data_IF_793180439165
#
_entry.id   IF_793180439165
#
_cell.length_a   1.000
_cell.length_b   1.000
_cell.length_c   1.000
_cell.angle_alpha   90.00
_cell.angle_beta   90.00
_cell.angle_gamma   90.00
#
_symmetry.space_group_name_H-M   'P 1'
#
loop_
_entity.id
_entity.type
_entity.pdbx_description
1 polymer ?
#
# COMPACT_ATOMS: atom_id res chain seq x y z
N UNK A 1 13.12 -22.83 -18.09
CA UNK A 1 14.25 -23.07 -18.73
C UNK A 1 13.46 -24.77 -18.09
N UNK A 2 13.54 -25.83 -18.80
CA UNK A 2 13.54 -27.07 -17.97
C UNK A 2 12.04 -27.25 -18.08
N UNK A 3 11.36 -27.87 -19.15
CA UNK A 3 11.65 -29.10 -19.92
C UNK A 3 10.51 -29.99 -19.10
N UNK A 4 9.47 -30.95 -20.07
CA UNK A 4 9.05 -31.43 -19.83
C UNK A 4 8.90 -32.80 -19.28
N UNK A 5 7.94 -33.73 -18.56
CA UNK A 5 7.38 -34.98 -18.45
C UNK A 5 6.00 -35.16 -18.31
N UNK A 6 5.57 -35.69 -19.10
CA UNK A 6 4.03 -36.52 -18.86
C UNK A 6 4.09 -37.71 -18.10
N UNK A 7 3.02 -37.83 -17.77
CA UNK A 7 2.66 -39.12 -17.05
C UNK A 7 0.91 -38.91 -16.82
N UNK A 8 0.49 -40.19 -18.08
CA UNK A 8 -0.58 -40.96 -18.48
C UNK A 8 -0.68 -42.04 -17.35
N UNK A 9 -1.72 -42.10 -16.64
CA UNK A 9 -2.52 -43.22 -15.91
C UNK A 9 -3.56 -43.28 -16.00
N UNK A 10 -4.55 -43.73 -16.53
CA UNK A 10 -5.79 -43.79 -16.07
C UNK A 10 -6.00 -45.49 -16.43
N UNK A 11 -5.95 -46.00 -15.18
CA UNK A 11 -6.69 -47.02 -15.05
C UNK A 11 -8.19 -47.87 -15.37
N UNK A 12 -8.65 -48.30 -16.56
CA UNK A 12 -10.02 -48.79 -16.69
C UNK A 12 -10.05 -50.14 -16.12
N UNK A 13 -11.23 -49.65 -15.14
CA UNK A 13 -12.49 -51.11 -14.74
C UNK A 13 -12.62 -52.15 -15.76
N UNK A 14 -12.23 -53.30 -15.38
CA UNK A 14 -12.81 -54.56 -15.71
C UNK A 14 -13.23 -55.17 -14.71
N UNK A 15 -15.00 -55.55 -15.18
CA UNK A 15 -15.86 -56.56 -14.85
C UNK A 15 -15.80 -57.75 -14.69
N UNK A 16 -16.01 -58.34 -13.67
CA UNK A 16 -15.67 -59.77 -14.14
C UNK A 16 -17.30 -60.64 -14.65
N UNK A 17 -17.05 -61.38 -15.50
CA UNK A 17 -18.59 -62.02 -15.97
C UNK A 17 -17.79 -63.46 -16.38
N UNK A 18 -18.38 -64.56 -15.74
CA UNK A 18 -18.06 -66.20 -15.34
C UNK A 18 -17.64 -66.75 -16.51
N UNK A 19 -16.86 -67.88 -16.20
CA UNK A 19 -16.73 -69.22 -16.79
C UNK A 19 -17.57 -70.29 -17.21
N UNK A 20 -18.13 -70.49 -18.86
CA UNK A 20 -18.85 -71.42 -19.04
C UNK A 20 -17.73 -72.21 -20.43
N UNK A 21 -17.77 -73.30 -19.79
CA UNK A 21 -16.81 -74.56 -20.54
C UNK A 21 -17.88 -74.98 -21.31
N UNK A 22 -17.42 -74.75 -22.74
CA UNK A 22 -18.14 -75.79 -23.74
C UNK A 22 -16.90 -76.18 -24.69
N UNK A 23 -16.69 -77.70 -24.45
CA UNK A 23 -16.04 -78.59 -24.91
C UNK A 23 -16.50 -79.02 -26.64
N UNK A 24 -15.15 -78.39 -26.81
CA UNK A 24 -15.04 -78.76 -28.82
C UNK A 24 -14.49 -80.47 -28.83
N UNK A 25 -14.83 -80.85 -29.01
CA UNK A 25 -13.90 -82.13 -29.88
C UNK A 25 -12.98 -82.18 -30.84
N UNK A 26 -11.82 -82.71 -30.27
CA UNK A 26 -10.80 -83.26 -31.07
C UNK A 26 -10.46 -83.90 -32.20
N UNK A 27 -10.84 -83.20 -33.92
CA UNK A 27 -10.84 -84.02 -34.48
C UNK A 27 -9.15 -84.32 -35.06
N UNK A 28 -8.87 -85.45 -35.68
CA UNK A 28 -7.57 -86.14 -36.37
C UNK A 28 -6.83 -85.12 -37.34
N UNK A 29 -5.67 -85.58 -36.49
CA UNK A 29 -4.43 -85.01 -37.38
C UNK A 29 -4.56 -85.75 -38.78
N UNK A 30 -4.42 -85.01 -39.71
CA UNK A 30 -4.39 -85.65 -41.29
C UNK A 30 -3.15 -85.00 -41.63
N UNK A 31 -2.15 -86.61 -41.27
CA UNK A 31 -0.83 -86.97 -42.16
C UNK A 31 -0.73 -86.80 -43.94
N UNK A 32 -0.44 -85.74 -45.00
CA UNK A 32 -0.58 -86.22 -46.53
C UNK A 32 0.66 -85.10 -46.68
N UNK A 33 1.13 -85.45 -47.59
CA UNK A 33 2.03 -84.79 -48.29
C UNK A 33 1.87 -83.29 -48.59
N UNK A 34 3.11 -81.96 -48.07
CA UNK A 34 2.41 -81.18 -48.05
C UNK A 34 3.07 -80.40 -50.15
N UNK A 35 1.91 -80.91 -50.85
CA UNK A 35 1.71 -80.19 -51.89
C UNK A 35 1.55 -78.27 -51.79
N UNK A 36 2.86 -78.30 -52.13
CA UNK A 36 2.85 -76.47 -51.98
C UNK A 36 2.37 -75.78 -52.96
N UNK A 37 1.18 -76.11 -53.22
CA UNK A 37 0.46 -75.20 -54.02
C UNK A 37 0.82 -73.92 -54.14
N UNK A 38 1.79 -73.35 -54.69
CA UNK A 38 2.38 -71.97 -55.19
C UNK A 38 0.80 -70.95 -55.97
N UNK A 39 0.25 -71.25 -55.00
CA UNK A 39 -0.78 -69.71 -55.63
C UNK A 39 -0.08 -68.47 -54.92
N UNK A 40 0.88 -68.31 -56.26
CA UNK A 40 0.75 -66.80 -56.33
C UNK A 40 -0.99 -66.35 -56.46
N UNK A 41 -1.52 -66.25 -55.71
CA UNK A 41 -2.58 -65.25 -55.80
C UNK A 41 -1.66 -64.03 -55.54
N UNK A 42 -1.61 -63.01 -56.86
CA UNK A 42 -1.44 -61.96 -56.56
C UNK A 42 -2.37 -60.90 -55.30
N UNK A 43 -2.02 -60.65 -54.23
CA UNK A 43 -2.97 -59.78 -53.64
C UNK A 43 -2.53 -58.66 -53.88
N UNK A 44 -3.77 -58.66 -55.23
CA UNK A 44 -4.05 -57.74 -55.92
C UNK A 44 -4.10 -56.32 -55.79
N UNK A 45 -3.53 -55.56 -55.94
CA UNK A 45 -3.44 -54.21 -55.25
C UNK A 45 -3.08 -54.05 -54.06
N UNK A 46 -2.14 -53.12 -53.50
CA UNK A 46 -2.16 -52.80 -51.95
C UNK A 46 -3.23 -52.08 -51.85
N UNK A 47 -3.55 -52.55 -50.26
CA UNK A 47 -4.85 -51.35 -50.35
C UNK A 47 -4.37 -50.67 -49.52
N UNK A 48 -4.29 -49.20 -50.67
CA UNK A 48 -3.91 -47.88 -50.10
C UNK A 48 -5.01 -47.35 -50.58
N UNK A 49 -6.57 -47.62 -49.89
CA UNK A 49 -7.61 -46.67 -49.95
C UNK A 49 -7.62 -45.50 -48.92
N UNK A 50 -7.36 -44.23 -49.21
CA UNK A 50 -7.31 -43.16 -48.18
C UNK A 50 -8.87 -43.51 -47.68
N UNK A 51 -9.23 -44.06 -47.16
CA UNK A 51 -10.71 -43.66 -46.52
C UNK A 51 -10.38 -43.85 -45.24
N UNK A 52 -10.13 -42.88 -45.01
CA UNK A 52 -9.56 -42.58 -43.40
C UNK A 52 -10.38 -40.89 -43.33
N UNK A 53 -11.34 -40.32 -42.56
CA UNK A 53 -11.73 -39.24 -42.71
C UNK A 53 -12.14 -38.89 -41.48
N UNK A 54 -12.02 -37.81 -40.54
CA UNK A 54 -11.84 -37.10 -39.07
C UNK A 54 -14.02 -36.47 -38.86
N UNK A 55 -14.25 -37.11 -38.25
CA UNK A 55 -15.92 -36.25 -37.72
C UNK A 55 -15.72 -34.80 -37.67
N UNK A 56 -17.00 -34.40 -38.41
CA UNK A 56 -17.55 -33.04 -38.21
C UNK A 56 -17.07 -32.66 -37.16
N UNK A 57 -16.77 -31.28 -37.28
CA UNK A 57 -16.26 -30.48 -35.63
C UNK A 57 -17.51 -29.88 -34.78
N UNK A 58 -18.95 -29.35 -35.54
CA UNK A 58 -19.86 -28.87 -35.53
C UNK A 58 -19.37 -27.45 -35.29
N UNK A 59 -18.31 -26.73 -35.31
CA UNK A 59 -17.87 -25.47 -35.45
C UNK A 59 -18.92 -24.65 -36.31
N UNK A 60 -18.82 -23.64 -36.13
CA UNK A 60 -19.57 -21.93 -36.08
C UNK A 60 -20.55 -21.70 -35.46
N UNK A 61 -21.34 -20.90 -35.63
CA UNK A 61 -21.80 -19.70 -34.76
C UNK A 61 -23.54 -20.54 -34.06
N UNK A 62 -23.26 -20.32 -33.05
CA UNK A 62 -24.32 -20.85 -31.61
C UNK A 62 -25.60 -20.17 -31.62
N UNK A 63 -25.21 -18.70 -31.85
CA UNK A 63 -26.17 -17.49 -31.51
C UNK A 63 -25.57 -16.44 -32.45
N UNK A 64 -27.49 -16.12 -33.37
CA UNK A 64 -27.72 -15.64 -34.40
C UNK A 64 -27.58 -13.94 -33.86
N UNK A 65 -27.38 -13.03 -34.52
CA UNK A 65 -27.74 -11.42 -34.35
C UNK A 65 -28.73 -10.99 -33.82
N UNK A 66 -29.10 -9.85 -32.82
CA UNK A 66 -29.85 -9.59 -32.02
C UNK A 66 -30.73 -10.86 -30.79
N UNK A 67 -29.99 -12.00 -30.70
CA UNK A 67 -30.41 -13.12 -30.07
C UNK A 67 -30.05 -12.70 -28.42
N UNK A 68 -31.11 -12.60 -27.31
CA UNK A 68 -30.83 -12.66 -26.19
C UNK A 68 -29.85 -13.67 -25.75
N UNK A 69 -28.77 -13.09 -24.71
CA UNK A 69 -27.94 -14.76 -24.24
C UNK A 69 -27.92 -14.30 -22.74
N UNK A 70 -27.37 -15.01 -22.10
CA UNK A 70 -26.74 -15.39 -20.68
C UNK A 70 -25.77 -15.35 -20.44
N UNK A 71 -25.12 -14.99 -19.39
CA UNK A 71 -23.69 -15.43 -18.95
C UNK A 71 -23.34 -16.59 -19.17
N UNK A 72 -21.84 -16.63 -19.43
CA UNK A 72 -21.34 -18.59 -19.83
C UNK A 72 -21.89 -18.88 -21.36
N UNK A 73 -22.75 -18.67 -22.14
CA UNK A 73 -23.55 -18.78 -23.25
C UNK A 73 -22.79 -18.95 -24.47
N UNK A 74 -22.18 -20.21 -25.32
CA UNK A 74 -21.49 -20.00 -26.55
C UNK A 74 -21.97 -19.47 -27.62
N UNK A 75 -21.40 -18.66 -27.93
CA UNK A 75 -21.75 -17.36 -29.39
C UNK A 75 -21.51 -18.01 -30.72
N UNK A 76 -19.98 -18.21 -30.45
CA UNK A 76 -19.12 -19.32 -31.98
C UNK A 76 -18.39 -19.80 -31.37
N UNK A 77 -18.00 -21.70 -31.83
CA UNK A 77 -16.99 -22.55 -32.08
C UNK A 77 -16.50 -22.12 -33.53
N UNK A 78 -15.20 -21.56 -33.12
CA UNK A 78 -14.04 -21.68 -34.42
C UNK A 78 -12.35 -22.80 -34.33
N UNK A 79 -12.39 -22.43 -35.29
CA UNK A 79 -10.64 -22.84 -35.30
C UNK A 79 -9.68 -21.90 -35.61
N UNK A 80 -9.41 -21.06 -34.65
CA UNK A 80 -8.81 -19.42 -35.32
C UNK A 80 -9.77 -18.67 -35.16
N UNK A 81 -9.29 -17.24 -34.79
CA UNK A 81 -10.05 -16.39 -34.65
C UNK A 81 -10.27 -15.27 -35.85
N UNK A 82 -12.04 -16.46 -36.56
CA UNK A 82 -12.49 -15.79 -37.52
C UNK A 82 -13.35 -14.51 -37.08
N UNK A 83 -13.75 -14.80 -35.88
CA UNK A 83 -14.28 -13.44 -35.18
C UNK A 83 -14.06 -13.28 -34.07
N UNK A 84 -13.51 -11.98 -33.51
CA UNK A 84 -12.62 -11.66 -32.52
C UNK A 84 -13.77 -11.12 -31.30
N UNK A 85 -13.53 -11.35 -30.44
CA UNK A 85 -14.15 -10.86 -28.96
C UNK A 85 -14.36 -9.32 -29.11
N UNK A 86 -15.98 -8.72 -29.31
CA UNK A 86 -16.35 -7.60 -28.88
C UNK A 86 -16.18 -7.29 -27.21
N UNK A 87 -17.41 -6.37 -27.48
CA UNK A 87 -17.47 -5.95 -26.10
C UNK A 87 -18.28 -6.76 -25.14
N UNK A 88 -18.14 -6.91 -23.89
CA UNK A 88 -18.67 -7.76 -23.18
C UNK A 88 -18.89 -9.00 -23.42
N UNK A 89 -18.01 -9.46 -24.28
CA UNK A 89 -17.85 -11.08 -24.43
C UNK A 89 -16.45 -11.56 -24.39
N UNK A 90 -16.46 -12.86 -24.10
CA UNK A 90 -15.00 -13.46 -23.49
C UNK A 90 -14.58 -14.33 -24.58
N UNK A 91 -12.96 -14.89 -24.93
CA UNK A 91 -12.41 -16.02 -25.66
C UNK A 91 -12.08 -17.00 -24.85
N UNK A 92 -12.62 -18.29 -25.21
CA UNK A 92 -11.67 -19.17 -24.36
C UNK A 92 -10.22 -20.27 -24.69
N UNK A 93 -9.61 -21.07 -24.53
CA UNK A 93 -8.55 -21.56 -25.31
C UNK A 93 -8.29 -22.10 -26.41
N UNK A 94 -9.61 -22.69 -27.29
CA UNK A 94 -10.14 -22.73 -28.50
C UNK A 94 -10.78 -21.74 -29.12
N UNK A 95 -10.67 -20.89 -28.87
CA UNK A 95 -11.17 -19.45 -29.38
C UNK A 95 -12.41 -19.76 -29.70
N UNK A 96 -13.10 -20.24 -28.71
CA UNK A 96 -14.33 -20.01 -28.51
C UNK A 96 -14.99 -18.81 -27.72
N UNK A 97 -16.11 -18.13 -28.64
CA UNK A 97 -16.34 -17.35 -28.42
C UNK A 97 -17.44 -17.13 -26.99
N UNK A 98 -17.97 -16.36 -26.03
CA UNK A 98 -18.99 -16.59 -24.89
C UNK A 98 -19.36 -15.48 -24.27
N UNK A 99 -20.97 -15.54 -23.92
CA UNK A 99 -21.10 -14.45 -23.22
C UNK A 99 -20.25 -13.86 -21.95
N UNK A 100 -19.98 -12.36 -21.60
CA UNK A 100 -19.51 -12.18 -19.92
C UNK A 100 -20.73 -11.94 -19.37
N UNK A 101 -21.44 -10.84 -20.02
CA UNK A 101 -22.86 -10.02 -19.51
C UNK A 101 -24.09 -10.61 -20.48
N UNK A 102 -25.31 -10.71 -19.65
CA UNK A 102 -26.51 -10.61 -20.24
C UNK A 102 -27.04 -9.34 -21.70
N UNK A 103 -27.52 -10.23 -22.56
CA UNK A 103 -27.52 -8.96 -23.59
C UNK A 103 -27.65 -9.85 -24.91
N UNK A 104 -28.03 -8.84 -25.78
CA UNK A 104 -28.30 -8.91 -27.22
C UNK A 104 -27.25 -9.10 -27.64
N UNK A 105 -26.62 -10.38 -28.87
CA UNK A 105 -25.73 -10.29 -29.47
C UNK A 105 -25.68 -9.84 -31.06
N UNK A 106 -24.68 -8.87 -30.77
CA UNK A 106 -24.33 -8.11 -31.97
C UNK A 106 -23.04 -8.46 -33.05
N UNK A 107 -23.06 -8.85 -33.96
CA UNK A 107 -21.88 -9.00 -35.20
C UNK A 107 -21.61 -7.53 -35.75
N UNK A 108 -20.31 -7.32 -35.38
CA UNK A 108 -19.67 -5.59 -36.24
C UNK A 108 -18.51 -5.61 -36.56
N UNK A 109 -18.33 -4.68 -37.35
CA UNK A 109 -16.90 -4.08 -37.63
C UNK A 109 -16.47 -2.59 -36.94
N UNK A 110 -15.34 -2.88 -36.50
CA UNK A 110 -14.84 -2.06 -35.52
C UNK A 110 -13.91 -1.11 -36.52
N UNK A 111 -14.27 0.48 -36.50
CA UNK A 111 -13.61 1.21 -37.42
C UNK A 111 -11.41 1.02 -36.75
N UNK A 112 -11.38 0.81 -35.87
CA UNK A 112 -9.89 0.51 -34.78
C UNK A 112 -9.56 -0.29 -35.34
N UNK A 113 -9.98 -1.28 -35.80
CA UNK A 113 -9.81 -3.01 -36.19
C UNK A 113 -10.08 -3.10 -37.59
N UNK A 114 -10.08 -2.69 -38.77
CA UNK A 114 -10.34 -2.47 -40.05
C UNK A 114 -11.00 -4.10 -40.72
N UNK A 115 -9.86 -4.63 -40.55
CA UNK A 115 -9.99 -6.12 -40.93
C UNK A 115 -9.98 -7.33 -40.25
N UNK A 116 -10.80 -7.09 -39.42
CA UNK A 116 -11.19 -8.13 -37.97
C UNK A 116 -13.19 -7.73 -37.77
N UNK A 117 -13.46 -9.32 -37.75
CA UNK A 117 -14.68 -9.39 -37.42
C UNK A 117 -14.87 -9.17 -35.93
N UNK A 118 -15.69 -8.82 -34.95
CA UNK A 118 -16.09 -9.20 -33.45
C UNK A 118 -17.56 -9.55 -33.56
N UNK A 119 -17.80 -10.07 -32.40
CA UNK A 119 -18.65 -10.80 -31.61
C UNK A 119 -18.48 -9.94 -30.79
N UNK A 120 -20.23 -9.18 -30.21
CA UNK A 120 -20.00 -8.43 -28.88
C UNK A 120 -21.66 -8.83 -28.45
N UNK A 121 -21.78 -8.26 -27.40
CA UNK A 121 -22.71 -8.29 -26.47
C UNK A 121 -23.17 -6.86 -26.10
N UNK A 122 -24.89 -6.14 -26.64
CA UNK A 122 -25.09 -4.89 -26.40
C UNK A 122 -25.98 -5.19 -24.86
N UNK A 123 -26.12 -4.18 -24.02
CA UNK A 123 -26.92 -4.45 -23.12
C UNK A 123 -28.18 -4.46 -22.92
N UNK A 124 -28.73 -3.63 -24.28
CA UNK A 124 -30.24 -2.97 -24.45
C UNK A 124 -30.58 -3.66 -25.79
N UNK A 125 -31.32 -4.12 -26.16
CA UNK A 125 -31.81 -4.58 -27.79
C UNK A 125 -31.81 -3.41 -28.81
N UNK A 126 -32.12 -1.99 -28.57
CA UNK A 126 -31.70 -1.10 -29.99
C UNK A 126 -30.25 -0.29 -29.55
N UNK A 127 -29.91 -0.97 -28.68
CA UNK A 127 -28.35 -0.21 -28.64
C UNK A 127 -27.15 -1.26 -29.78
N UNK A 128 -26.62 -0.42 -30.82
CA UNK A 128 -25.49 -0.68 -31.25
C UNK A 128 -24.31 -0.82 -31.04
N UNK A 129 -23.41 -1.87 -31.55
CA UNK A 129 -22.17 -2.19 -31.88
C UNK A 129 -21.49 -1.65 -32.63
N UNK A 130 -20.31 -1.24 -32.67
CA UNK A 130 -19.27 -0.84 -32.27
C UNK A 130 -20.23 0.75 -31.38
N UNK A 131 -19.96 0.62 -29.52
CA UNK A 131 -19.82 1.74 -29.08
C UNK A 131 -19.30 3.26 -29.92
N UNK A 132 -19.64 4.40 -29.79
CA UNK A 132 -19.03 5.37 -29.95
C UNK A 132 -17.52 5.65 -29.05
N UNK A 133 -17.12 5.80 -29.21
CA UNK A 133 -15.46 5.82 -28.91
C UNK A 133 -15.35 6.53 -27.38
N UNK A 134 -16.13 8.13 -27.82
CA UNK A 134 -15.75 9.24 -26.87
C UNK A 134 -16.86 8.96 -25.44
N UNK A 135 -18.12 8.34 -25.34
CA UNK A 135 -18.80 8.08 -25.23
C UNK A 135 -18.62 7.01 -23.23
N UNK A 136 -19.42 7.44 -22.78
CA UNK A 136 -19.32 6.72 -21.46
C UNK A 136 -19.59 4.99 -21.64
N UNK A 137 -19.04 3.64 -21.51
CA UNK A 137 -18.98 2.53 -21.75
C UNK A 137 -20.10 2.47 -20.93
N UNK A 138 -21.04 1.75 -21.57
CA UNK A 138 -22.27 1.35 -20.73
C UNK A 138 -22.02 0.01 -19.72
N UNK A 139 -22.01 0.15 -18.50
CA UNK A 139 -22.01 -0.85 -17.44
C UNK A 139 -22.82 -1.69 -16.94
N UNK A 140 -23.27 -3.03 -16.48
CA UNK A 140 -24.13 -3.79 -15.61
C UNK A 140 -23.70 -3.92 -14.32
N UNK A 141 -24.14 -3.57 -13.10
CA UNK A 141 -24.40 -3.29 -12.03
C UNK A 141 -24.24 -5.16 -11.55
N UNK A 142 -25.31 -5.54 -12.22
CA UNK A 142 -25.98 -6.84 -11.75
C UNK A 142 -26.20 -7.08 -10.40
N UNK A 143 -26.19 -6.63 -9.57
CA UNK A 143 -26.47 -6.45 -7.98
C UNK A 143 -27.69 -5.79 -7.39
N UNK A 144 -28.33 -6.20 -6.62
CA UNK A 144 -30.12 -5.67 -6.21
C UNK A 144 -29.33 -5.41 -4.85
N UNK A 145 -30.11 -4.51 -3.61
CA UNK A 145 -29.64 -4.62 -2.47
C UNK A 145 -30.38 -5.64 -1.77
N UNK A 146 -30.09 -6.34 -0.70
CA UNK A 146 -30.96 -7.53 0.16
C UNK A 146 -31.95 -6.24 1.29
N UNK A 147 -32.78 -6.32 0.86
CA UNK A 147 -34.11 -5.46 1.58
C UNK A 147 -34.62 -6.40 3.10
N UNK A 148 -33.83 -7.86 2.84
CA UNK A 148 -34.51 -8.53 3.98
C UNK A 148 -33.35 -8.29 5.03
N UNK A 149 -33.80 -7.74 6.37
CA UNK A 149 -32.74 -7.25 7.08
C UNK A 149 -31.80 -8.19 7.84
N UNK A 150 -32.38 -9.28 8.22
CA UNK A 150 -31.75 -10.41 8.63
C UNK A 150 -30.61 -10.82 7.54
N UNK A 151 -30.64 -10.97 6.63
CA UNK A 151 -29.66 -11.59 5.50
C UNK A 151 -29.01 -9.85 5.39
N UNK A 152 -29.25 -8.95 5.37
CA UNK A 152 -28.49 -7.87 4.72
C UNK A 152 -27.16 -7.74 6.20
N UNK A 153 -27.85 -8.51 7.67
CA UNK A 153 -27.20 -8.03 8.62
C UNK A 153 -25.92 -9.52 8.51
N UNK A 154 -26.56 -10.63 7.99
CA UNK A 154 -25.34 -11.80 7.77
C UNK A 154 -24.57 -11.15 6.93
N UNK A 155 -24.58 -10.71 5.66
CA UNK A 155 -23.42 -10.40 4.71
C UNK A 155 -22.67 -9.41 5.35
N UNK A 156 -22.93 -7.98 6.00
CA UNK A 156 -22.63 -7.19 6.73
C UNK A 156 -21.50 -7.90 8.08
N UNK A 157 -22.26 -8.92 8.42
CA UNK A 157 -21.10 -9.95 9.35
C UNK A 157 -19.71 -10.50 8.25
N UNK A 158 -20.38 -10.89 7.44
CA UNK A 158 -19.54 -11.65 6.50
C UNK A 158 -18.05 -11.09 5.95
N UNK A 159 -16.86 -11.73 6.49
CA UNK A 159 -15.33 -10.88 6.09
C UNK A 159 -14.79 -11.99 5.08
N UNK A 160 -14.07 -11.71 4.63
CA UNK A 160 -13.19 -12.13 3.81
C UNK A 160 -11.79 -12.39 4.32
N UNK A 161 -11.40 -14.17 4.70
CA UNK A 161 -10.43 -14.66 5.54
C UNK A 161 -9.45 -14.03 5.78
N UNK A 162 -8.40 -13.02 4.93
CA UNK A 162 -7.47 -12.37 5.72
C UNK A 162 -8.17 -11.17 6.69
N UNK A 163 -9.18 -10.68 5.91
CA UNK A 163 -9.66 -9.80 6.92
C UNK A 163 -10.09 -9.98 7.86
N UNK A 164 -10.85 -11.28 8.33
CA UNK A 164 -11.05 -12.05 9.46
C UNK A 164 -9.67 -12.35 10.93
N UNK A 165 -8.65 -13.17 10.24
CA UNK A 165 -7.58 -13.26 10.75
C UNK A 165 -6.61 -11.81 11.14
N UNK A 166 -6.60 -11.13 10.03
CA UNK A 166 -6.31 -9.64 10.61
C UNK A 166 -7.10 -8.54 12.22
N UNK A 167 -7.98 -8.84 11.72
CA UNK A 167 -9.08 -8.07 12.77
C UNK A 167 -9.28 -8.13 14.22
N UNK A 168 -8.22 -9.42 15.14
CA UNK A 168 -8.15 -8.86 16.87
C UNK A 168 -6.88 -8.41 16.60
N UNK A 169 -6.02 -8.44 15.67
CA UNK A 169 -4.64 -8.15 15.73
C UNK A 169 -4.92 -6.30 15.14
N UNK A 170 -5.54 -5.95 14.32
CA UNK A 170 -5.80 -4.31 13.88
C UNK A 170 -6.42 -3.96 15.54
N UNK A 171 -7.41 -4.62 15.79
CA UNK A 171 -8.03 -4.10 16.85
C UNK A 171 -7.19 -3.66 18.37
N UNK A 172 -6.07 -4.39 18.43
CA UNK A 172 -5.41 -4.37 19.57
C UNK A 172 -4.43 -2.75 19.19
N UNK A 173 -4.00 -3.38 18.52
CA UNK A 173 -3.57 -2.09 17.68
C UNK A 173 -4.16 -0.57 17.86
N UNK A 174 -5.18 -0.59 17.38
CA UNK A 174 -6.14 1.00 17.52
C UNK A 174 -6.37 0.75 19.20
N UNK A 175 -6.36 0.24 20.10
CA UNK A 175 -6.94 0.13 21.25
C UNK A 175 -4.99 0.80 21.94
N UNK A 176 -4.13 0.03 21.56
CA UNK A 176 -3.28 0.72 22.15
C UNK A 176 -2.59 2.49 21.40
N UNK A 177 -3.28 2.47 20.45
CA UNK A 177 -2.85 3.80 20.16
C UNK A 177 -3.78 4.91 20.36
N UNK A 178 -5.03 4.39 20.66
CA UNK A 178 -5.91 5.31 21.57
C UNK A 178 -5.11 5.43 23.55
N UNK A 179 -4.90 4.17 23.78
CA UNK A 179 -3.93 4.40 25.12
C UNK A 179 -2.95 5.07 24.85
N UNK A 180 -2.16 5.72 24.15
CA UNK A 180 -1.03 6.72 24.18
C UNK A 180 -1.57 7.63 23.59
N UNK A 181 -2.74 8.11 23.03
CA UNK A 181 -3.16 9.39 22.89
C UNK A 181 -4.22 9.72 24.37
N UNK A 182 -4.75 8.87 24.88
CA UNK A 182 -4.98 9.34 26.42
C UNK A 182 -4.02 10.14 26.83
N UNK A 183 -3.18 9.03 27.30
CA UNK A 183 -1.73 9.40 28.04
C UNK A 183 -1.01 10.56 27.38
N UNK A 184 -0.81 11.23 26.25
CA UNK A 184 -0.12 12.06 25.55
C UNK A 184 -1.44 13.17 26.09
N UNK A 185 -2.60 13.07 25.41
CA UNK A 185 -3.68 13.97 25.87
C UNK A 185 -3.54 14.87 27.70
N UNK A 186 -3.51 13.88 28.45
CA UNK A 186 -3.74 14.25 29.65
C UNK A 186 -2.03 14.93 29.99
N UNK A 187 -1.31 14.30 29.64
CA UNK A 187 0.24 15.08 29.52
C UNK A 187 0.41 16.50 28.86
N UNK A 188 -0.43 16.91 27.82
CA UNK A 188 -0.87 18.23 27.26
C UNK A 188 -1.68 18.80 28.35
N UNK A 189 -2.28 18.43 29.01
CA UNK A 189 -3.04 18.93 30.22
C UNK A 189 -2.52 19.30 31.05
N UNK A 190 -1.77 18.67 31.82
CA UNK A 190 -0.97 19.05 32.93
C UNK A 190 0.25 20.34 32.29
N UNK A 191 0.67 20.10 31.32
CA UNK A 191 1.41 21.18 30.36
C UNK A 191 1.06 22.59 30.32
N UNK A 192 -0.45 22.34 29.50
CA UNK A 192 -1.22 23.88 29.72
C UNK A 192 -1.42 24.13 31.05
N UNK A 193 -1.58 23.38 32.04
CA UNK A 193 -2.48 24.28 33.60
C UNK A 193 -0.70 24.91 33.81
N UNK A 194 0.40 24.77 33.55
CA UNK A 194 1.48 25.02 33.95
C UNK A 194 1.69 26.47 32.78
N UNK A 195 1.24 26.40 31.76
CA UNK A 195 2.07 27.44 31.27
C UNK A 195 0.42 28.47 30.86
N UNK A 196 -0.84 28.18 30.85
CA UNK A 196 -1.91 29.08 30.61
C UNK A 196 -2.55 28.64 32.39
N UNK A 197 -2.75 29.38 33.44
CA UNK A 197 -3.41 28.69 34.65
C UNK A 197 -5.09 29.41 34.69
N UNK A 198 -4.94 30.40 33.68
CA UNK A 198 -6.71 30.66 33.75
C UNK A 198 -7.47 30.00 32.85
N UNK A 199 -6.92 28.56 32.31
CA UNK A 199 -8.37 28.09 31.45
C UNK A 199 -8.91 27.27 32.25
N UNK A 200 -10.23 27.29 32.14
CA UNK A 200 -11.59 26.39 32.56
C UNK A 200 -11.02 24.78 32.56
N UNK A 201 -11.17 24.09 33.04
CA UNK A 201 -11.31 22.02 32.95
C UNK A 201 -11.72 21.85 31.64
N UNK A 202 -12.99 22.40 30.86
CA UNK A 202 -13.23 22.00 29.67
C UNK A 202 -12.77 22.45 28.51
N UNK A 203 -11.95 23.82 28.69
CA UNK A 203 -10.76 24.45 27.99
C UNK A 203 -10.20 23.69 27.81
N UNK A 204 -9.50 23.40 28.71
CA UNK A 204 -8.21 22.52 29.13
C UNK A 204 -8.28 21.29 27.86
N UNK A 205 -9.50 20.43 28.68
CA UNK A 205 -9.83 19.34 27.71
C UNK A 205 -9.86 19.67 26.11
N UNK A 206 -10.55 20.62 25.76
CA UNK A 206 -10.56 21.15 24.09
C UNK A 206 -8.99 21.10 23.41
N UNK A 207 -8.24 21.79 24.45
CA UNK A 207 -7.73 22.59 24.41
C UNK A 207 -5.92 21.54 23.85
N UNK A 208 -5.86 20.32 24.95
CA UNK A 208 -5.08 19.41 24.72
C UNK A 208 -5.14 18.32 23.56
N UNK A 209 -6.38 18.23 23.33
CA UNK A 209 -7.30 17.59 21.84
C UNK A 209 -6.71 18.14 20.99
N UNK A 210 -6.78 19.64 20.99
CA UNK A 210 -6.37 20.53 19.66
C UNK A 210 -5.15 20.56 19.82
N UNK A 211 -4.45 21.09 20.99
CA UNK A 211 -2.63 20.71 20.44
C UNK A 211 -1.96 19.40 20.31
N UNK A 212 -2.37 18.22 20.56
CA UNK A 212 -2.06 16.91 20.32
C UNK A 212 -2.80 16.90 18.90
N UNK A 213 -3.85 17.15 18.07
CA UNK A 213 -4.28 17.55 16.68
C UNK A 213 -2.91 18.02 15.82
N UNK A 214 -2.99 19.21 16.77
CA UNK A 214 -1.39 20.30 16.09
C UNK A 214 -0.39 19.29 15.64
N UNK A 215 -0.01 19.19 17.15
CA UNK A 215 1.42 18.25 16.61
C UNK A 215 1.24 17.24 15.86
N UNK A 216 0.52 16.28 15.88
CA UNK A 216 0.27 15.33 14.64
C UNK A 216 0.33 15.42 12.98
N UNK A 217 -0.23 17.23 12.70
CA UNK A 217 0.44 17.73 11.53
C UNK A 217 0.95 18.17 11.37
N UNK A 218 1.89 18.84 12.88
CA UNK A 218 3.31 19.15 12.45
C UNK A 218 4.27 18.12 12.13
N UNK A 219 3.77 17.01 13.01
CA UNK A 219 4.93 15.79 13.02
C UNK A 219 4.88 14.69 11.47
N UNK A 220 3.43 15.48 10.86
CA UNK A 220 3.68 14.69 9.75
C UNK A 220 4.04 15.32 8.18
N UNK A 221 4.43 16.96 8.29
CA UNK A 221 5.14 17.61 7.67
C UNK A 221 4.64 19.09 7.40
N UNK A 222 3.29 19.16 8.50
CA UNK A 222 2.55 20.89 7.44
C UNK A 222 3.36 21.57 7.91
N UNK A 223 3.23 22.94 8.03
CA UNK A 223 4.05 23.97 8.77
C UNK A 223 2.92 24.63 10.04
N UNK A 224 3.65 24.87 10.69
CA UNK A 224 3.11 25.24 12.10
C UNK A 224 1.60 26.06 11.77
N UNK A 225 1.34 27.14 10.87
CA UNK A 225 0.26 27.98 10.77
C UNK A 225 -0.90 27.16 10.21
N UNK A 226 -0.35 26.26 9.18
CA UNK A 226 -1.55 25.13 8.21
C UNK A 226 -2.19 24.06 9.25
N UNK A 227 -1.30 23.22 9.98
CA UNK A 227 -1.12 22.96 11.28
C UNK A 227 -2.46 23.30 12.02
N UNK A 228 -2.11 24.36 12.36
CA UNK A 228 -3.50 24.96 13.38
C UNK A 228 -4.85 25.46 12.57
N UNK A 229 -4.47 25.88 11.28
CA UNK A 229 -5.68 26.07 10.66
C UNK A 229 -6.41 24.75 10.29
N UNK A 230 -5.60 23.81 9.63
CA UNK A 230 -5.95 22.83 9.54
C UNK A 230 -6.98 21.85 10.99
N UNK A 231 -6.43 21.69 12.12
CA UNK A 231 -6.95 21.60 13.36
C UNK A 231 -8.21 22.16 13.57
N UNK A 232 -8.20 23.55 13.21
CA UNK A 232 -9.80 23.76 13.96
C UNK A 232 -10.85 24.03 12.05
N UNK A 233 -10.11 23.93 11.51
CA UNK A 233 -11.43 23.63 10.27
C UNK A 233 -11.97 21.97 10.69
N UNK A 234 -10.91 20.97 10.99
CA UNK A 234 -11.56 19.37 11.13
C UNK A 234 -12.38 19.72 12.15
N UNK A 235 -11.89 20.65 13.54
CA UNK A 235 -12.97 20.41 14.73
C UNK A 235 -14.90 21.26 13.88
N UNK A 236 -14.55 22.17 13.68
CA UNK A 236 -15.47 22.80 13.03
C UNK A 236 -16.28 22.02 12.24
N UNK A 237 -15.84 21.20 11.81
CA UNK A 237 -16.56 20.40 10.37
C UNK A 237 -17.12 19.22 11.39
N UNK A 238 -16.64 18.43 12.15
CA UNK A 238 -17.02 18.02 13.26
C UNK A 238 -18.68 18.55 13.93
N UNK A 239 -17.90 19.90 14.41
CA UNK A 239 -19.43 20.58 14.79
C UNK A 239 -20.76 20.21 13.62
N UNK A 240 -20.36 20.82 12.90
CA UNK A 240 -21.33 20.67 11.21
C UNK A 240 -21.62 19.73 10.91
N UNK A 241 -21.01 18.34 11.27
CA UNK A 241 -21.38 17.45 10.89
C UNK A 241 -22.43 16.39 12.18
N UNK A 242 -22.37 17.03 13.31
CA UNK A 242 -23.28 16.93 14.57
C UNK A 242 -24.30 17.35 14.44
N UNK A 243 -24.76 18.54 13.90
CA UNK A 243 -25.75 19.73 14.07
C UNK A 243 -26.61 18.93 12.38
N UNK A 244 -26.00 18.29 11.25
CA UNK A 244 -26.42 17.64 10.52
C UNK A 244 -27.12 16.11 10.65
N UNK A 245 -26.46 15.86 11.73
CA UNK A 245 -27.08 14.47 12.29
C UNK A 245 -27.95 14.59 13.40
N UNK A 246 -28.94 15.85 13.85
CA UNK A 246 -29.44 16.74 14.75
C UNK A 246 -29.39 16.16 16.29
N UNK A 247 -28.09 16.07 16.52
CA UNK A 247 -27.49 15.90 18.39
C UNK A 247 -27.57 16.89 18.54
N UNK A 248 -27.44 17.91 18.02
CA UNK A 248 -27.10 19.83 18.46
C UNK A 248 -28.19 20.44 17.78
N UNK A 249 -28.80 21.81 18.76
CA UNK A 249 -29.20 22.90 18.44
C UNK A 249 -28.43 23.77 17.05
N UNK A 250 -29.04 24.40 16.15
CA UNK A 250 -28.66 25.70 15.97
C UNK A 250 -27.34 26.62 16.81
N UNK A 251 -28.58 26.85 17.92
CA UNK A 251 -28.15 27.59 18.75
C UNK A 251 -26.95 27.26 19.68
N UNK A 252 -26.74 25.57 19.90
CA UNK A 252 -26.10 24.93 20.54
C UNK A 252 -24.52 24.84 19.59
N UNK A 253 -24.87 25.03 18.13
CA UNK A 253 -23.87 25.00 17.32
C UNK A 253 -22.98 25.98 17.27
N UNK A 254 -23.67 27.64 17.10
CA UNK A 254 -23.06 28.84 17.26
C UNK A 254 -22.34 29.02 18.28
N UNK A 255 -22.93 28.78 19.39
CA UNK A 255 -22.16 29.72 20.73
C UNK A 255 -21.01 28.03 20.98
N UNK A 256 -20.68 26.66 20.44
CA UNK A 256 -19.56 25.83 20.89
C UNK A 256 -19.02 26.40 19.42
N UNK A 257 -19.42 26.82 18.13
CA UNK A 257 -18.25 27.06 17.15
C UNK A 257 -17.37 28.57 17.78
N UNK A 258 -17.96 29.48 18.77
CA UNK A 258 -17.77 30.91 18.69
C UNK A 258 -16.63 30.49 20.17
N UNK A 259 -16.88 29.69 21.13
CA UNK A 259 -16.39 29.29 22.11
C UNK A 259 -14.78 28.68 21.77
N UNK A 260 -15.19 27.76 20.51
CA UNK A 260 -13.83 27.33 20.10
C UNK A 260 -12.82 28.35 19.38
N UNK A 261 -13.76 28.74 18.78
CA UNK A 261 -13.00 29.95 17.77
C UNK A 261 -12.14 30.79 19.06
N UNK A 262 -12.87 31.39 19.94
CA UNK A 262 -11.87 32.60 20.98
C UNK A 262 -11.11 31.67 21.47
N UNK A 263 -11.17 30.26 22.21
CA UNK A 263 -10.02 29.22 22.73
C UNK A 263 -8.90 29.03 21.56
N UNK A 264 -9.29 29.13 20.37
CA UNK A 264 -8.01 28.92 19.62
C UNK A 264 -7.56 29.86 18.84
N UNK A 265 -8.01 31.26 19.38
CA UNK A 265 -7.34 32.10 19.16
C UNK A 265 -6.32 32.64 20.36
N UNK A 266 -6.94 32.17 22.08
CA UNK A 266 -6.18 32.65 22.83
C UNK A 266 -5.18 30.97 23.22
N UNK A 267 -5.42 30.11 22.84
CA UNK A 267 -4.33 29.26 22.72
C UNK A 267 -2.98 29.73 21.55
N UNK A 268 -3.67 30.00 20.17
CA UNK A 268 -2.03 30.72 19.45
C UNK A 268 -1.71 31.95 20.19
N UNK A 269 -2.05 32.44 20.79
CA UNK A 269 -1.01 33.86 21.14
C UNK A 269 -0.51 33.38 22.35
N UNK A 270 -0.80 31.65 23.25
CA UNK A 270 0.00 31.80 24.66
C UNK A 270 0.78 30.72 24.47
N UNK A 271 0.62 29.77 23.62
CA UNK A 271 1.27 28.35 23.64
C UNK A 271 2.31 28.25 21.99
N UNK A 272 3.48 27.54 22.35
CA UNK A 272 3.85 26.66 20.92
C UNK A 272 4.36 25.75 21.51
N UNK A 273 4.91 25.09 20.55
CA UNK A 273 5.84 23.71 20.41
C UNK A 273 7.00 23.94 20.36
N UNK A 274 7.79 23.40 21.26
CA UNK A 274 9.37 23.15 21.25
C UNK A 274 9.71 22.31 20.34
N UNK A 275 10.77 21.86 19.68
CA UNK A 275 11.26 20.53 19.11
C UNK A 275 11.14 19.10 19.71
N UNK A 276 10.86 18.91 20.73
CA UNK A 276 10.38 17.89 21.23
C UNK A 276 8.76 17.47 21.24
N UNK A 277 7.77 18.70 20.71
CA UNK A 277 6.81 19.28 21.00
C UNK A 277 6.11 18.86 22.00
N UNK A 278 6.68 19.61 22.96
CA UNK A 278 6.10 19.62 24.56
C UNK A 278 6.16 21.45 24.62
N UNK A 279 4.62 21.27 24.96
CA UNK A 279 4.05 22.92 25.45
C UNK A 279 5.11 24.00 26.17
N UNK A 280 5.38 25.40 24.70
CA UNK A 280 6.09 26.09 25.79
C UNK A 280 5.11 27.30 25.42
N UNK A 281 5.58 28.20 25.98
CA UNK A 281 4.95 30.00 26.62
C UNK A 281 5.47 30.43 24.43
N UNK A 282 4.15 30.84 24.27
CA UNK A 282 4.66 31.47 22.75
C UNK A 282 5.57 32.47 22.61
N UNK A 283 6.44 32.99 21.48
CA UNK A 283 7.63 33.93 21.15
C UNK A 283 7.36 34.38 19.76
N UNK A 284 7.18 35.58 19.53
CA UNK A 284 7.65 35.97 18.04
C UNK A 284 8.55 35.39 17.54
N UNK A 285 8.75 35.81 16.08
CA UNK A 285 9.40 34.44 15.61
C UNK A 285 10.42 35.65 15.46
N UNK A 286 10.88 37.30 16.18
CA UNK A 286 12.07 38.01 15.53
C UNK A 286 12.42 37.95 17.22
N UNK A 287 11.30 37.98 18.05
CA UNK A 287 12.14 37.37 19.74
C UNK A 287 12.68 36.20 19.59
N UNK A 288 12.24 34.60 18.99
CA UNK A 288 13.42 33.92 18.64
C UNK A 288 14.17 33.76 17.96
N UNK A 289 14.88 34.85 16.92
CA UNK A 289 15.47 35.22 16.41
C UNK A 289 16.93 35.43 17.10
N UNK A 290 16.47 36.91 18.18
CA UNK A 290 17.43 37.23 19.00
C UNK A 290 17.72 36.71 19.61
N UNK A 291 16.64 35.37 20.60
CA UNK A 291 17.25 34.60 21.69
C UNK A 291 18.25 33.34 21.03
N UNK A 292 18.27 32.80 19.63
CA UNK A 292 18.89 32.19 19.24
C UNK A 292 20.61 32.87 18.52
N UNK A 293 20.26 34.32 18.74
CA UNK A 293 21.58 35.03 18.67
C UNK A 293 22.08 34.83 19.48
N UNK A 294 21.82 35.21 20.61
CA UNK A 294 22.45 35.44 22.10
C UNK A 294 22.84 34.21 22.70
N UNK A 295 22.15 32.81 22.63
CA UNK A 295 22.50 31.64 22.81
C UNK A 295 23.62 31.03 21.89
N UNK A 296 23.35 31.27 20.64
CA UNK A 296 25.07 30.99 19.66
C UNK A 296 25.89 32.28 19.86
N UNK A 297 26.26 33.67 20.86
CA UNK A 297 27.17 34.46 21.24
C UNK A 297 27.81 33.70 21.92
N UNK A 298 26.65 33.12 23.57
CA UNK A 298 26.87 32.70 24.33
C UNK A 298 27.79 31.33 24.44
N UNK A 299 27.35 30.21 23.37
CA UNK A 299 27.61 29.00 22.81
C UNK A 299 29.31 29.51 22.35
N UNK A 300 29.45 30.08 21.63
CA UNK A 300 30.85 30.71 21.06
C UNK A 300 31.96 30.79 22.07
N UNK A 301 31.87 32.16 22.69
CA UNK A 301 32.10 32.37 24.02
C UNK A 301 32.82 31.19 25.01
N UNK A 302 31.82 29.79 24.99
CA UNK A 302 32.17 29.15 26.55
C UNK A 302 33.02 27.90 25.43
N UNK A 303 32.75 28.08 23.67
CA UNK A 303 33.61 27.19 23.16
C UNK A 303 35.49 27.70 22.83
N UNK A 304 35.34 28.84 22.75
CA UNK A 304 36.77 29.71 22.81
C UNK A 304 37.44 29.07 24.05
N UNK A 305 37.12 28.92 25.52
CA UNK A 305 37.46 28.46 26.74
C UNK A 305 37.49 27.19 26.71
N UNK A 306 37.78 26.56 26.00
CA UNK A 306 37.41 25.16 26.16
C UNK A 306 37.70 24.17 26.89
N UNK A 307 36.94 23.76 27.65
CA UNK A 307 36.85 22.82 29.04
C UNK A 307 36.49 21.41 29.29
N UNK A 308 36.44 21.13 29.86
CA UNK A 308 35.17 20.20 30.36
C UNK A 308 33.98 20.53 31.01
N UNK A 309 34.19 21.61 32.20
CA UNK A 309 33.07 22.59 32.70
C UNK A 309 32.17 22.98 31.36
N UNK A 310 33.00 23.73 30.69
CA UNK A 310 32.72 24.25 29.57
C UNK A 310 31.52 23.43 28.58
N UNK A 311 31.99 22.30 28.31
CA UNK A 311 31.60 21.46 27.40
C UNK A 311 29.94 20.41 28.32
N UNK A 312 30.50 20.62 28.88
CA UNK A 312 28.87 20.23 29.89
C UNK A 312 28.09 21.24 29.84
N UNK A 313 28.46 22.69 30.42
CA UNK A 313 27.60 23.44 29.87
C UNK A 313 27.26 23.82 28.80
N UNK A 314 27.65 24.10 27.60
CA UNK A 314 27.09 23.58 25.96
C UNK A 314 25.89 22.72 26.02
N UNK A 315 26.17 21.22 26.16
CA UNK A 315 25.26 20.31 26.25
C UNK A 315 24.02 21.15 27.23
N UNK A 316 24.30 20.96 28.16
CA UNK A 316 23.27 21.89 29.22
C UNK A 316 22.44 22.82 28.44
N UNK A 317 22.50 23.69 27.53
CA UNK A 317 22.08 24.86 27.39
C UNK A 317 21.79 24.13 25.96
N UNK A 318 22.53 23.29 25.09
CA UNK A 318 21.72 22.99 23.68
C UNK A 318 20.17 21.64 24.10
N UNK A 319 20.48 20.89 25.28
CA UNK A 319 19.41 20.01 25.69
C UNK A 319 17.86 20.75 26.29
N UNK A 320 18.48 22.00 27.18
CA UNK A 320 17.17 22.78 27.53
C UNK A 320 16.92 24.20 26.45
N UNK A 321 17.27 24.32 25.79
CA UNK A 321 16.82 25.47 24.80
C UNK A 321 15.52 24.67 24.48
N UNK A 322 14.50 25.68 24.58
CA UNK A 322 12.77 26.08 24.02
C UNK A 322 13.04 26.33 22.72
N UNK A 323 14.04 27.12 22.28
CA UNK A 323 14.11 28.35 21.09
C UNK A 323 14.64 27.32 19.93
N UNK A 324 15.27 26.86 20.07
CA UNK A 324 15.88 25.61 18.40
C UNK A 324 14.88 24.98 17.89
N UNK A 325 14.97 25.13 16.40
CA UNK A 325 14.39 23.91 15.74
C UNK A 325 14.94 22.90 15.42
N UNK A 326 14.61 21.77 15.33
CA UNK A 326 15.36 19.87 15.41
C UNK A 326 16.90 19.99 14.45
N UNK A 327 16.74 21.26 13.18
CA UNK A 327 17.75 21.01 12.34
C UNK A 327 18.24 22.60 13.00
N UNK A 328 18.17 23.48 13.69
CA UNK A 328 19.18 23.73 13.89
C UNK A 328 19.90 23.42 15.66
N UNK A 329 19.76 22.30 16.26
CA UNK A 329 19.69 22.19 17.62
C UNK A 329 20.91 20.90 16.97
N UNK A 330 20.62 20.18 15.97
CA UNK A 330 21.52 19.32 14.96
C UNK A 330 22.34 20.19 14.89
N UNK A 331 22.51 21.07 14.03
CA UNK A 331 23.82 22.22 13.70
C UNK A 331 24.58 22.48 14.65
N UNK A 332 24.15 23.07 15.58
CA UNK A 332 24.42 23.26 17.29
C UNK A 332 25.46 22.27 17.68
N UNK A 333 24.88 21.20 17.67
CA UNK A 333 25.71 19.89 18.39
C UNK A 333 26.54 19.30 17.42
N UNK A 334 26.49 19.72 16.31
CA UNK A 334 27.58 18.81 14.62
C UNK A 334 28.73 20.24 15.09
N UNK A 335 28.18 21.49 15.44
CA UNK A 335 29.48 22.75 15.28
C UNK A 335 30.28 22.41 16.60
N UNK A 336 29.63 22.64 18.00
CA UNK A 336 30.03 22.90 18.99
C UNK A 336 30.75 21.15 19.73
N UNK A 337 29.98 20.44 19.85
CA UNK A 337 29.72 18.99 20.49
C UNK A 337 30.87 18.24 19.26
N UNK A 338 31.41 18.41 18.60
CA UNK A 338 32.68 17.58 17.86
C UNK A 338 32.94 16.45 18.98
N UNK A 339 33.08 15.52 18.52
CA UNK A 339 34.09 14.41 19.12
C UNK A 339 35.14 14.38 19.46
N UNK A 340 35.57 15.21 18.22
CA UNK A 340 37.39 15.73 18.57
C UNK A 340 37.83 16.84 17.74
N UNK A 341 38.43 17.46 18.49
CA UNK A 341 38.77 19.01 18.23
C UNK A 341 39.37 19.29 17.36
N UNK A 342 39.66 20.03 16.59
CA UNK A 342 40.56 20.70 15.79
C UNK A 342 41.77 20.93 15.90
N UNK A 343 42.71 20.31 15.20
CA UNK A 343 44.31 20.52 15.79
C UNK A 343 44.67 21.93 16.61
N UNK A 344 44.46 22.92 16.25
CA UNK A 344 44.76 24.61 16.72
C UNK A 344 44.22 24.72 17.79
N UNK A 345 42.95 23.95 18.36
CA UNK A 345 42.97 24.56 19.56
C UNK A 345 43.40 23.42 20.97
N UNK A 346 44.15 22.36 20.29
CA UNK A 346 44.36 21.36 21.26
C UNK A 346 46.19 20.78 20.81
N UNK A 347 47.23 21.79 19.93
CA UNK A 347 48.42 21.50 19.98
C UNK A 347 48.84 21.64 21.31
N UNK A 348 49.58 20.36 22.23
CA UNK A 348 50.36 20.83 23.16
C UNK A 348 51.43 20.06 22.47
N UNK A 349 52.86 20.96 21.98
CA UNK A 349 53.98 20.92 21.38
C UNK A 349 54.80 19.67 21.93
N UNK A 350 54.40 19.45 23.21
CA UNK A 350 55.12 18.69 24.14
C UNK A 350 54.84 17.21 22.98
N UNK A 351 55.41 15.58 23.32
CA UNK A 351 55.70 14.40 23.33
C UNK A 351 55.09 13.84 24.66
N UNK A 352 54.27 14.50 25.24
CA UNK A 352 53.52 13.44 26.29
C UNK A 352 52.56 11.96 26.38
N UNK A 353 54.04 11.34 27.34
CA UNK A 353 53.24 10.29 27.13
C UNK A 353 52.09 9.72 27.13
N UNK A 354 51.36 10.50 27.17
CA UNK A 354 49.71 9.93 27.70
C UNK A 354 48.97 10.31 26.44
N UNK A 355 49.66 11.30 25.43
CA UNK A 355 48.73 11.77 23.82
C UNK A 355 48.03 10.39 22.65
N UNK A 356 47.25 10.88 22.00
CA UNK A 356 46.64 9.35 21.48
C UNK A 356 47.48 9.61 19.67
N UNK A 357 47.96 8.43 19.30
CA UNK A 357 48.60 8.96 18.00
C UNK A 357 47.50 8.55 16.87
N UNK A 358 47.09 9.66 16.32
CA UNK A 358 46.92 9.36 14.78
C UNK A 358 47.61 9.46 13.88
N UNK A 359 47.13 8.78 12.50
CA UNK A 359 47.83 8.29 11.51
C UNK A 359 47.60 9.08 10.59
N UNK A 360 47.35 10.05 9.04
CA UNK A 360 47.07 10.36 8.40
C UNK A 360 48.08 10.20 7.09
N UNK A 361 47.34 10.04 5.94
CA UNK A 361 48.28 10.67 4.75
C UNK A 361 48.20 11.84 4.63
N UNK A 362 49.64 12.50 3.98
CA UNK A 362 49.62 13.95 3.75
C UNK A 362 49.94 13.89 2.37
N UNK A 363 49.18 14.28 1.19
CA UNK A 363 49.15 14.69 0.03
C UNK A 363 50.24 15.68 -0.46
N UNK A 364 50.50 16.35 0.28
CA UNK A 364 51.71 17.36 -0.04
C UNK A 364 52.68 16.95 -0.20
N UNK A 365 53.16 16.43 1.00
CA UNK A 365 54.36 15.53 1.06
C UNK A 365 54.59 14.31 0.94
N UNK A 366 53.26 13.27 0.05
CA UNK A 366 53.32 11.84 0.01
C UNK A 366 53.21 11.13 0.53
N UNK A 367 53.15 11.32 2.23
CA UNK A 367 53.99 10.52 3.33
C UNK A 367 52.58 10.09 3.94
N UNK A 368 53.07 9.23 5.02
CA UNK A 368 51.98 9.07 6.21
C UNK A 368 52.62 9.94 7.27
N UNK A 369 52.00 11.06 8.21
CA UNK A 369 52.03 11.87 9.03
C UNK A 369 51.65 11.25 10.13
N UNK A 370 52.44 11.04 11.12
CA UNK A 370 51.92 10.51 12.57
C UNK A 370 51.94 11.77 13.53
N UNK A 371 50.23 12.37 13.75
CA UNK A 371 50.00 13.39 14.55
C UNK A 371 49.48 12.66 16.13
N UNK A 372 50.83 13.80 17.25
CA UNK A 372 50.08 13.06 18.45
C UNK A 372 48.87 14.05 18.92
N UNK A 373 47.73 13.35 19.51
CA UNK A 373 47.15 14.43 20.11
C UNK A 373 46.20 14.69 21.38
N UNK A 374 46.49 15.34 21.94
CA UNK A 374 46.16 15.60 23.62
C UNK A 374 45.45 15.08 24.42
N UNK A 375 44.84 13.71 25.50
CA UNK A 375 43.84 13.21 25.89
C UNK A 375 42.79 14.05 26.45
N UNK A 376 42.97 15.88 26.07
CA UNK A 376 42.34 16.60 26.16
C UNK A 376 41.33 17.14 24.76
N UNK A 377 41.83 16.73 23.79
CA UNK A 377 41.32 17.04 22.62
C UNK A 377 39.99 16.10 22.23
N UNK A 378 40.00 15.17 23.45
CA UNK A 378 38.48 14.14 22.83
C UNK A 378 37.47 14.47 23.70
N UNK A 379 36.49 15.00 23.15
CA UNK A 379 35.18 15.38 24.41
C UNK A 379 34.86 13.81 25.19
N UNK A 380 34.94 12.69 24.25
CA UNK A 380 34.37 11.70 25.19
C UNK A 380 35.57 10.84 25.48
N UNK A 381 36.19 11.28 26.58
CA UNK A 381 37.35 9.71 27.49
C UNK A 381 36.56 8.28 27.21
N UNK A 382 36.53 7.73 26.79
CA UNK A 382 36.72 6.12 26.43
C UNK A 382 38.01 5.81 26.51
#
# INVERSE_FOLDING_TARGET
MGFWSANKNVAFIKSAFGLVSNSFPRASVINGPIIQVRTATKRAAGSRTNMKDSAGRRLGSKKGEGEFVRPGQILMRQRGTKFFPGENVGIGKDHTIFALEPGYVRFYLDPFHPRRRFIGIALKKHSRLPTPHFEPRARRFGYVPITDPSKAKFEEGTLKRKQFLMKPILKKEVKAREEKRIQNTALYGEQLIKVVPELTEEEIKIGSERLLAIRNHVKNGLSNEEAKATTTMIYLQNLKLSLKRNETTQEEWTTAQQKYLNLSSKLEKAVTFDNKFNIIKYRSEDERRSLVAQLESTIKELYSKFDKKNTSEIKKLLFNSDVLTQSELIKFKRTYLKAVLPEDIAVTDTKDKKAAIVKRWNYIREKVDVVARSKGAFVTRK
#
